data_IF_946517279214
#
_entry.id   IF_946517279214
#
_cell.length_a   1.000
_cell.length_b   1.000
_cell.length_c   1.000
_cell.angle_alpha   90.00
_cell.angle_beta   90.00
_cell.angle_gamma   90.00
#
_symmetry.space_group_name_H-M   'P 1'
#
loop_
_entity.id
_entity.type
_entity.pdbx_description
1 polymer ?
#
# COMPACT_ATOMS: atom_id res chain seq x y z
N UNK A 1 27.20 12.84 -11.69
CA UNK A 1 27.03 12.84 -9.78
C UNK A 1 25.22 12.95 -10.45
N UNK A 2 24.16 13.37 -11.25
CA UNK A 2 22.87 13.17 -11.88
C UNK A 2 22.32 11.90 -11.80
N UNK A 3 23.13 10.72 -12.55
CA UNK A 3 23.07 9.60 -12.68
C UNK A 3 22.64 8.69 -11.78
N UNK A 4 24.06 8.89 -10.81
CA UNK A 4 23.80 8.06 -9.12
C UNK A 4 22.47 9.22 -8.69
N UNK A 5 22.46 10.71 -8.41
CA UNK A 5 20.89 10.90 -7.85
C UNK A 5 19.68 9.97 -8.53
N UNK A 6 19.82 9.87 -9.81
CA UNK A 6 18.21 9.55 -10.41
C UNK A 6 18.04 7.97 -10.38
N UNK A 7 19.28 7.14 -10.33
CA UNK A 7 19.58 5.57 -9.64
C UNK A 7 18.86 5.71 -8.05
N UNK A 8 19.72 6.29 -7.31
CA UNK A 8 19.15 6.70 -5.65
C UNK A 8 17.35 6.31 -5.64
N UNK A 9 17.42 7.73 -6.24
CA UNK A 9 15.39 8.17 -6.24
C UNK A 9 14.33 6.90 -6.61
N UNK A 10 14.97 6.31 -8.09
CA UNK A 10 14.50 4.83 -8.33
C UNK A 10 14.28 3.99 -7.12
N UNK A 11 15.27 3.68 -6.91
CA UNK A 11 15.53 2.67 -5.81
C UNK A 11 14.66 2.70 -4.57
N UNK A 12 14.77 3.94 -4.15
CA UNK A 12 14.04 4.42 -3.02
C UNK A 12 12.61 4.46 -3.20
N UNK A 13 11.96 4.77 -4.40
CA UNK A 13 10.71 4.44 -5.02
C UNK A 13 10.08 3.22 -5.25
N UNK A 14 10.79 2.50 -5.73
CA UNK A 14 10.78 0.85 -5.96
C UNK A 14 10.69 0.57 -4.75
N UNK A 15 11.66 0.62 -3.84
CA UNK A 15 11.64 0.03 -2.19
C UNK A 15 10.50 -0.02 -1.71
N UNK A 16 9.77 1.65 -1.26
CA UNK A 16 9.04 2.00 -1.06
C UNK A 16 7.46 1.23 -1.71
N UNK A 17 7.17 1.50 -2.97
CA UNK A 17 6.06 0.60 -3.34
C UNK A 17 5.72 -0.79 -3.13
N UNK A 18 7.26 -1.26 -2.85
CA UNK A 18 7.51 -2.92 -2.27
C UNK A 18 6.93 -2.80 -1.29
N UNK A 19 7.42 -2.23 -0.34
CA UNK A 19 7.02 -2.27 1.06
C UNK A 19 5.50 -1.99 1.20
N UNK A 20 5.22 -0.60 0.80
CA UNK A 20 3.56 -0.55 1.00
C UNK A 20 2.95 -1.77 0.60
N UNK A 21 2.97 -1.74 -0.73
CA UNK A 21 2.24 -2.96 -1.51
C UNK A 21 2.26 -4.45 -0.96
N UNK A 22 3.38 -4.52 -0.03
CA UNK A 22 3.74 -6.05 0.88
C UNK A 22 2.65 -5.85 1.93
N UNK A 23 2.93 -4.82 2.74
CA UNK A 23 1.79 -4.44 3.71
C UNK A 23 0.62 -4.25 3.30
N UNK A 24 0.14 -4.20 2.48
CA UNK A 24 -1.40 -3.37 2.46
C UNK A 24 -2.11 -4.71 1.46
N UNK A 25 -1.11 -5.16 0.55
CA UNK A 25 -1.55 -6.92 -0.43
C UNK A 25 -1.69 -7.73 1.02
N UNK A 26 -1.08 -8.41 1.71
CA UNK A 26 -1.08 -9.53 3.30
C UNK A 26 -2.37 -8.62 3.75
N UNK A 27 -1.95 -7.44 4.10
CA UNK A 27 -3.67 -6.64 4.95
C UNK A 27 -4.84 -7.36 4.18
N UNK A 28 -4.97 -7.15 2.93
CA UNK A 28 -5.92 -7.46 2.11
C UNK A 28 -6.20 -8.64 1.52
N UNK A 29 -4.93 -9.76 1.77
CA UNK A 29 -5.16 -11.04 2.04
C UNK A 29 -5.74 -11.58 3.17
N UNK A 30 -5.31 -10.72 4.14
CA UNK A 30 -5.96 -11.61 5.28
C UNK A 30 -7.70 -11.09 5.72
N UNK A 31 -7.93 -9.96 5.35
CA UNK A 31 -9.17 -9.27 5.16
C UNK A 31 -9.92 -10.31 4.03
N UNK A 32 -9.85 -10.35 3.22
CA UNK A 32 -9.93 -11.30 2.17
C UNK A 32 -10.41 -13.01 2.72
N UNK A 33 -9.27 -13.32 3.36
CA UNK A 33 -9.56 -14.67 3.91
C UNK A 33 -10.47 -14.70 5.62
N UNK A 34 -10.79 -13.81 6.09
CA UNK A 34 -11.67 -13.67 7.65
C UNK A 34 -12.94 -13.30 6.64
N UNK A 35 -13.46 -12.55 5.33
CA UNK A 35 -14.47 -12.55 5.09
C UNK A 35 -14.95 -14.02 4.38
N UNK A 36 -14.47 -14.36 3.81
CA UNK A 36 -14.12 -15.77 3.60
C UNK A 36 -15.07 -16.64 4.21
N UNK A 37 -13.96 -16.97 5.83
CA UNK A 37 -14.32 -17.71 6.34
C UNK A 37 -15.54 -17.37 7.16
N UNK A 38 -15.76 -16.27 7.28
CA UNK A 38 -17.19 -15.94 8.26
C UNK A 38 -18.40 -16.71 7.04
N UNK A 39 -17.84 -16.26 5.85
CA UNK A 39 -19.69 -16.72 5.42
C UNK A 39 -19.47 -18.13 5.01
N UNK A 40 -18.67 -18.53 5.67
CA UNK A 40 -18.38 -20.43 5.21
C UNK A 40 -18.11 -21.23 4.35
N UNK A 41 -17.13 -20.60 3.46
CA UNK A 41 -17.00 -21.02 1.96
C UNK A 41 -15.57 -21.57 2.52
N UNK A 42 -15.48 -22.81 2.10
CA UNK A 42 -14.15 -23.46 2.35
C UNK A 42 -13.80 -22.91 0.76
N UNK A 43 -12.56 -21.89 1.06
CA UNK A 43 -11.63 -22.04 0.04
C UNK A 43 -10.03 -22.21 0.68
N UNK A 44 -9.16 -22.65 -0.27
CA UNK A 44 -7.77 -23.07 -0.58
C UNK A 44 -6.92 -21.52 -0.49
N UNK A 45 -6.08 -21.99 0.56
CA UNK A 45 -4.73 -21.10 0.48
C UNK A 45 -3.81 -21.15 -1.03
N UNK A 46 -4.01 -19.70 -1.83
CA UNK A 46 -3.25 -20.07 -3.09
C UNK A 46 -2.66 -19.14 -2.64
N UNK A 47 -0.81 -19.32 -2.90
CA UNK A 47 0.14 -18.38 -2.62
C UNK A 47 0.40 -18.24 -3.95
N UNK A 48 0.02 -18.65 -4.80
CA UNK A 48 -0.18 -18.10 -6.64
C UNK A 48 -0.82 -16.57 -6.81
N UNK A 49 -2.15 -16.71 -6.31
CA UNK A 49 -3.05 -15.51 -5.38
C UNK A 49 -2.24 -14.30 -4.58
N UNK A 50 -1.70 -15.05 -3.61
CA UNK A 50 -1.24 -14.17 -2.74
C UNK A 50 -0.63 -13.46 -3.52
N UNK A 51 0.48 -14.24 -4.08
CA UNK A 51 1.42 -13.11 -4.62
C UNK A 51 1.05 -12.49 -5.82
N UNK A 52 0.46 -12.45 -6.57
CA UNK A 52 -0.64 -11.91 -7.41
C UNK A 52 -0.94 -10.49 -6.93
N UNK A 53 -1.61 -10.53 -5.53
CA UNK A 53 -2.09 -8.99 -4.78
C UNK A 53 -1.28 -8.48 -4.53
N UNK A 54 -0.13 -8.88 -3.90
CA UNK A 54 1.13 -8.33 -3.43
C UNK A 54 1.73 -7.21 -4.61
N UNK A 55 2.23 -8.08 -6.05
CA UNK A 55 2.54 -7.39 -7.08
C UNK A 55 1.50 -6.39 -7.08
N UNK A 56 0.15 -6.19 -7.37
CA UNK A 56 -0.53 -5.55 -8.19
C UNK A 56 -0.31 -4.15 -7.17
N UNK A 57 -0.83 -4.48 -5.45
CA UNK A 57 -0.81 -3.67 -4.81
C UNK A 57 0.81 -2.64 -4.69
N UNK A 58 1.73 -3.41 -4.78
CA UNK A 58 3.37 -3.01 -5.04
C UNK A 58 2.79 -2.20 -6.32
N UNK A 59 2.72 -2.37 -7.25
CA UNK A 59 2.38 -1.69 -9.03
C UNK A 59 1.54 -0.05 -8.43
N UNK A 60 0.66 -0.57 -7.70
CA UNK A 60 -0.41 0.39 -7.35
C UNK A 60 0.09 1.65 -6.57
N UNK A 61 1.14 1.20 -6.01
CA UNK A 61 1.55 1.96 -5.01
C UNK A 61 2.99 3.24 -5.72
N UNK A 62 3.17 2.60 -7.24
CA UNK A 62 3.82 3.31 -7.41
C UNK A 62 3.93 4.88 -8.06
N UNK A 63 2.71 5.20 -8.01
CA UNK A 63 2.05 6.64 -8.61
C UNK A 63 2.58 7.63 -7.05
N UNK A 64 2.08 6.94 -5.49
CA UNK A 64 2.00 7.69 -4.71
C UNK A 64 3.70 7.88 -4.35
N UNK A 65 4.47 6.74 -4.11
CA UNK A 65 5.87 6.30 -3.93
C UNK A 65 6.84 7.64 -5.02
N UNK A 66 6.49 7.85 -6.26
CA UNK A 66 7.14 8.43 -6.93
C UNK A 66 6.83 9.96 -6.80
N UNK A 67 5.42 10.40 -6.16
CA UNK A 67 5.54 11.89 -6.22
C UNK A 67 5.41 11.93 -4.70
N UNK A 68 6.44 11.28 -3.49
CA UNK A 68 6.98 11.79 -2.25
C UNK A 68 7.47 12.62 -1.63
N UNK A 69 8.12 13.31 -3.03
CA UNK A 69 9.06 14.38 -2.56
C UNK A 69 8.68 15.22 -3.59
N UNK A 70 7.60 15.37 -4.24
CA UNK A 70 7.09 16.23 -5.76
C UNK A 70 6.74 17.54 -4.41
N UNK A 71 5.89 18.94 -5.01
CA UNK A 71 5.16 19.78 -4.71
C UNK A 71 3.96 19.24 -4.13
N UNK A 72 3.74 20.16 -3.13
CA UNK A 72 2.26 19.95 -2.30
C UNK A 72 0.76 18.96 -3.26
N UNK A 73 0.78 19.68 -4.05
CA UNK A 73 -0.61 19.51 -4.89
C UNK A 73 -0.30 18.13 -5.93
N UNK A 74 1.20 18.06 -6.52
CA UNK A 74 1.07 16.60 -7.13
C UNK A 74 1.34 15.06 -6.28
N UNK A 75 1.84 15.53 -4.71
CA UNK A 75 1.64 14.63 -3.70
C UNK A 75 0.44 14.13 -3.55
N UNK A 76 -0.60 15.48 -3.10
CA UNK A 76 -1.91 14.78 -3.05
C UNK A 76 -2.89 13.96 -3.85
N UNK A 77 -2.46 14.38 -5.61
CA UNK A 77 -3.08 14.12 -6.62
C UNK A 77 -2.75 12.55 -6.34
N UNK A 78 -1.30 12.34 -6.54
CA UNK A 78 -0.34 10.92 -6.45
C UNK A 78 -1.03 9.70 -5.54
N UNK A 79 -1.10 10.44 -3.99
CA UNK A 79 -1.73 9.65 -3.10
C UNK A 79 -3.26 9.28 -3.31
N UNK A 80 -4.23 10.19 -3.74
CA UNK A 80 -5.61 10.27 -4.32
C UNK A 80 -5.91 9.52 -5.28
N UNK A 81 -5.01 9.38 -6.46
CA UNK A 81 -5.07 8.66 -7.91
C UNK A 81 -4.77 7.12 -7.50
N UNK A 82 -3.92 6.96 -6.37
CA UNK A 82 -3.62 5.55 -5.51
C UNK A 82 -4.67 4.96 -5.13
N UNK A 83 -5.01 5.68 -4.36
CA UNK A 83 -6.33 5.24 -3.30
C UNK A 83 -7.61 4.85 -4.43
N UNK A 84 -7.89 5.67 -5.19
CA UNK A 84 -9.02 5.24 -5.93
C UNK A 84 -8.88 4.92 -6.85
N UNK A 85 -7.54 4.38 -7.53
CA UNK A 85 -7.47 3.61 -8.36
C UNK A 85 -7.48 1.88 -7.69
N UNK A 86 -6.57 2.05 -6.47
CA UNK A 86 -6.84 0.78 -5.69
C UNK A 86 -8.39 0.70 -5.18
N UNK A 87 -9.07 1.09 -4.80
CA UNK A 87 -10.38 0.98 -4.12
C UNK A 87 -10.96 0.86 -5.23
N UNK A 88 -11.24 0.95 -6.61
CA UNK A 88 -11.48 0.50 -7.28
C UNK A 88 -11.34 -0.99 -8.20
N UNK A 89 -10.17 -0.82 -8.00
CA UNK A 89 -9.90 -2.39 -8.94
C UNK A 89 -10.45 -3.25 -7.29
N UNK A 90 -10.28 -2.85 -6.09
CA UNK A 90 -10.81 -3.93 -4.96
C UNK A 90 -11.91 -4.03 -4.99
N UNK A 91 -13.16 -3.10 -5.44
CA UNK A 91 -14.67 -2.82 -5.75
C UNK A 91 -14.54 -3.84 -6.75
N UNK A 92 -14.30 -3.53 -7.82
CA UNK A 92 -14.10 -4.80 -9.49
C UNK A 92 -13.90 -6.49 -9.19
N UNK A 93 -12.85 -6.69 -8.31
CA UNK A 93 -12.54 -7.80 -7.73
C UNK A 93 -13.28 -8.37 -6.94
N UNK A 94 -13.45 -8.16 -6.40
CA UNK A 94 -14.51 -8.44 -4.86
C UNK A 94 -15.84 -8.61 -4.96
N UNK A 95 -16.61 -7.78 -5.36
CA UNK A 95 -17.88 -7.78 -5.60
C UNK A 95 -18.35 -8.89 -6.85
N UNK A 96 -17.06 -9.45 -7.40
CA UNK A 96 -17.36 -10.14 -8.38
C UNK A 96 -18.83 -11.31 -8.68
N UNK A 97 -18.87 -11.45 -7.19
CA UNK A 97 -20.54 -12.50 -7.21
C UNK A 97 -21.43 -12.06 -5.79
N UNK A 98 -21.84 -10.98 -5.84
CA UNK A 98 -22.70 -10.41 -5.32
C UNK A 98 -23.97 -11.24 -4.66
N UNK A 99 -24.16 -12.30 -4.97
CA UNK A 99 -24.81 -13.70 -4.47
C UNK A 99 -24.28 -13.99 -2.88
N UNK A 100 -23.08 -14.26 -3.02
CA UNK A 100 -22.35 -14.76 -1.81
C UNK A 100 -22.66 -13.73 -0.54
N UNK A 101 -22.69 -12.41 -0.73
CA UNK A 101 -22.69 -11.29 0.45
C UNK A 101 -24.52 -11.35 0.97
N UNK A 102 -25.45 -12.23 -0.03
CA UNK A 102 -26.41 -12.17 -0.02
C UNK A 102 -27.02 -13.28 0.94
N UNK A 103 -26.23 -14.32 0.69
CA UNK A 103 -26.26 -15.86 1.03
C UNK A 103 -25.92 -15.63 2.92
N UNK A 104 -24.92 -14.52 3.67
CA UNK A 104 -25.01 -14.36 4.55
C UNK A 104 -25.91 -14.24 5.39
N UNK A 105 -25.77 -15.52 6.78
CA UNK A 105 -27.01 -14.78 7.58
C UNK A 105 -26.86 -13.66 8.66
N UNK A 106 -28.15 -13.23 8.91
CA UNK A 106 -27.72 -12.02 9.25
C UNK A 106 -26.72 -11.88 11.06
N UNK A 107 -27.00 -12.76 11.15
CA UNK A 107 -25.86 -12.66 12.69
C UNK A 107 -24.56 -12.07 12.05
N UNK A 108 -24.17 -12.21 10.90
CA UNK A 108 -22.82 -11.69 9.99
C UNK A 108 -22.43 -10.42 9.25
N UNK A 109 -24.02 -9.58 9.51
CA UNK A 109 -23.93 -8.75 8.78
C UNK A 109 -23.05 -7.48 9.51
N UNK A 110 -23.12 -7.63 10.64
CA UNK A 110 -21.70 -6.53 11.68
C UNK A 110 -20.54 -6.68 11.26
N UNK A 111 -19.85 -8.20 11.33
CA UNK A 111 -18.93 -8.73 11.10
C UNK A 111 -18.45 -8.13 9.70
N UNK A 112 -19.32 -8.75 8.98
CA UNK A 112 -19.36 -8.32 7.10
C UNK A 112 -18.90 -6.97 6.91
N UNK A 113 -19.71 -5.80 7.71
CA UNK A 113 -19.28 -4.41 7.91
C UNK A 113 -18.11 -3.88 8.23
N UNK A 114 -17.55 -4.46 9.23
CA UNK A 114 -16.53 -4.45 9.96
C UNK A 114 -15.27 -4.37 9.01
N UNK A 115 -15.47 -5.93 8.71
CA UNK A 115 -14.40 -6.31 7.64
C UNK A 115 -14.58 -5.05 6.30
N UNK A 116 -15.47 -5.22 5.64
CA UNK A 116 -15.70 -3.68 4.66
C UNK A 116 -14.99 -2.56 5.24
N UNK A 117 -15.33 -2.22 6.32
CA UNK A 117 -14.97 -1.02 6.36
C UNK A 117 -13.44 -0.86 7.54
N UNK A 118 -12.61 -2.03 7.66
CA UNK A 118 -11.32 -2.24 7.78
C UNK A 118 -10.50 -2.41 6.43
N UNK A 119 -10.97 -3.15 5.14
CA UNK A 119 -10.71 -2.92 4.05
C UNK A 119 -10.51 -1.52 2.89
N UNK A 120 -11.39 -0.42 3.46
CA UNK A 120 -11.33 0.53 3.08
C UNK A 120 -10.60 1.66 3.95
N UNK A 121 -10.35 1.36 5.20
CA UNK A 121 -9.49 2.01 5.97
C UNK A 121 -7.92 1.72 5.27
N UNK A 122 -8.04 -0.06 5.34
CA UNK A 122 -6.33 -0.40 4.60
C UNK A 122 -6.07 0.73 2.99
N UNK A 123 -7.10 0.80 2.12
CA UNK A 123 -7.03 1.22 0.92
C UNK A 123 -6.60 2.69 0.73
N UNK A 124 -7.29 3.27 1.97
CA UNK A 124 -7.25 4.74 2.28
C UNK A 124 -5.63 4.95 2.48
N UNK A 125 -5.35 4.26 3.49
CA UNK A 125 -3.97 4.00 3.86
C UNK A 125 -2.92 3.90 2.90
N UNK A 126 -3.12 3.27 2.05
CA UNK A 126 -1.96 2.74 0.98
C UNK A 126 -1.68 4.31 0.41
N UNK A 127 -2.09 5.14 -0.17
CA UNK A 127 -1.15 6.30 -0.80
C UNK A 127 -0.67 6.94 0.34
N UNK A 128 -1.10 7.00 1.35
CA UNK A 128 -0.43 7.53 2.64
C UNK A 128 1.00 6.44 2.80
N UNK A 129 1.10 5.46 2.92
CA UNK A 129 1.83 4.61 3.43
C UNK A 129 3.16 4.10 2.39
N UNK A 130 2.86 4.40 1.25
CA UNK A 130 3.63 4.60 0.15
C UNK A 130 4.65 6.09 0.43
N UNK A 131 4.09 7.15 0.65
CA UNK A 131 4.54 8.30 0.51
C UNK A 131 5.21 8.24 1.63
N UNK A 132 5.28 7.59 2.84
CA UNK A 132 5.44 7.80 3.99
C UNK A 132 7.30 7.30 4.17
N UNK A 133 6.98 5.67 3.61
CA UNK A 133 7.96 5.21 3.66
C UNK A 133 8.67 5.48 2.20
N UNK A 134 8.55 5.60 1.21
CA UNK A 134 9.59 6.94 0.02
C UNK A 134 10.14 8.37 0.57
N UNK A 135 9.54 8.74 1.91
CA UNK A 135 10.39 9.98 2.80
C UNK A 135 11.51 9.50 3.24
N UNK A 136 11.06 8.52 4.09
CA UNK A 136 11.59 8.06 5.12
C UNK A 136 13.12 7.15 4.46
N UNK A 137 13.01 6.37 3.29
CA UNK A 137 14.00 5.57 2.90
C UNK A 137 14.97 6.81 2.09
N UNK A 138 14.12 7.96 1.70
CA UNK A 138 15.06 9.53 1.44
C UNK A 138 15.92 10.03 2.23
N UNK A 139 15.27 10.14 3.38
CA UNK A 139 15.95 11.04 4.61
C UNK A 139 17.06 9.73 5.05
N UNK A 140 16.84 8.74 5.12
CA UNK A 140 18.07 8.39 6.21
C UNK A 140 18.86 7.73 4.86
N UNK A 141 18.93 8.40 3.73
CA UNK A 141 20.21 8.30 2.54
C UNK A 141 20.56 9.60 2.66
N UNK A 142 20.13 10.51 2.80
CA UNK A 142 20.59 12.12 3.28
C UNK A 142 21.61 12.22 4.07
N UNK A 143 21.46 11.41 5.32
CA UNK A 143 22.04 11.36 6.46
C UNK A 143 23.51 10.13 6.05
N UNK A 144 23.77 9.60 4.93
CA UNK A 144 24.73 8.41 4.94
C UNK A 144 25.70 9.40 4.57
N UNK A 145 25.13 10.49 3.85
CA UNK A 145 25.90 10.97 2.86
C UNK A 145 26.60 12.10 3.54
N UNK A 146 26.53 12.74 4.53
CA UNK A 146 26.78 14.23 5.44
C UNK A 146 28.02 13.68 6.07
N UNK A 147 29.18 14.53 5.42
CA UNK A 147 30.64 14.17 6.41
C UNK A 147 30.47 14.61 7.58
N UNK A 148 31.56 14.04 8.02
CA UNK A 148 31.60 14.11 9.73
C UNK A 148 31.77 15.46 9.89
N UNK A 149 30.43 16.06 10.54
CA UNK A 149 31.00 17.13 11.31
C UNK A 149 32.15 17.29 12.01
N UNK A 150 33.44 17.79 11.94
CA UNK A 150 34.24 18.29 12.69
C UNK A 150 33.71 19.51 13.35
N UNK A 151 33.84 18.92 14.74
CA UNK A 151 33.12 20.38 15.81
C UNK A 151 34.57 21.28 15.67
N UNK A 152 33.93 22.49 15.39
CA UNK A 152 34.57 23.79 15.34
C UNK A 152 35.02 23.80 16.86
N UNK A 153 36.60 24.01 17.39
CA UNK A 153 37.12 24.81 18.48
C UNK A 153 36.87 25.94 18.86
N UNK A 154 35.70 25.90 20.17
CA UNK A 154 35.39 27.12 20.45
C UNK A 154 36.49 27.59 20.91
N UNK A 155 36.23 28.91 20.68
CA UNK A 155 37.78 30.21 20.48
C UNK A 155 36.58 31.49 21.47
#
# INVERSE_FOLDING_TARGET
>A
MRERRLGRTVWATAAAALTAGLVVGLGARLLMRAIVLAIGVDSGFSLAGTVAIVVTFAVLAVPAAATATARPALRRGGRWATTAVTGWLAVSTGFGDPKSLLLADEEWLPLLAALTVAFAVLVAAHGWLAQWTARRLALADDSRDSPPVTPRPQQ
#
